data_IF_794955422924
#
_entry.id   IF_794955422924
#
_cell.length_a   1.000
_cell.length_b   1.000
_cell.length_c   1.000
_cell.angle_alpha   90.00
_cell.angle_beta   90.00
_cell.angle_gamma   90.00
#
_symmetry.space_group_name_H-M   'P 1'
#
loop_
_entity.id
_entity.type
_entity.pdbx_description
1 polymer ?
#
# COMPACT_ATOMS: atom_id res chain seq x y z
N UNK A 1 6.46 4.32 -28.79
CA UNK A 1 7.61 3.96 -28.98
C UNK A 1 8.04 2.78 -27.47
N UNK A 2 7.21 2.19 -27.47
CA UNK A 2 6.65 0.70 -26.80
C UNK A 2 6.69 -0.65 -26.67
N UNK A 3 8.12 -1.12 -27.85
CA UNK A 3 8.05 -2.48 -27.56
C UNK A 3 9.63 -3.19 -28.06
N UNK A 4 10.34 -3.07 -26.62
CA UNK A 4 11.40 -3.19 -26.53
C UNK A 4 11.75 -4.13 -24.85
N UNK A 5 10.81 -4.43 -24.16
CA UNK A 5 10.65 -5.07 -22.67
C UNK A 5 10.16 -6.14 -22.47
N UNK A 6 9.53 -7.09 -23.66
CA UNK A 6 8.84 -7.87 -23.58
C UNK A 6 9.76 -9.39 -24.26
N UNK A 7 10.65 -9.08 -24.83
CA UNK A 7 11.81 -10.45 -25.18
C UNK A 7 12.65 -10.85 -24.44
N UNK A 8 12.99 -10.43 -23.02
CA UNK A 8 13.64 -11.22 -22.25
C UNK A 8 13.44 -11.88 -21.24
N UNK A 9 11.95 -12.08 -20.96
CA UNK A 9 11.42 -13.12 -20.01
C UNK A 9 10.91 -14.81 -20.76
N UNK A 10 11.19 -14.36 -22.06
CA UNK A 10 11.02 -15.86 -22.40
C UNK A 10 12.10 -17.12 -23.09
N UNK A 11 13.34 -16.64 -22.52
CA UNK A 11 14.41 -17.51 -22.89
C UNK A 11 14.58 -18.23 -21.34
N UNK A 12 14.49 -17.49 -20.47
CA UNK A 12 14.22 -18.92 -18.98
C UNK A 12 13.76 -19.55 -18.85
N UNK A 13 12.95 -20.42 -19.65
CA UNK A 13 12.01 -21.53 -19.40
C UNK A 13 12.27 -22.81 -20.54
N UNK A 14 13.20 -22.59 -21.08
CA UNK A 14 13.00 -23.64 -22.08
C UNK A 14 14.74 -24.30 -21.81
N UNK A 15 15.22 -24.61 -20.41
CA UNK A 15 16.74 -25.23 -20.15
C UNK A 15 16.68 -26.08 -18.98
N UNK A 16 15.47 -26.80 -19.00
CA UNK A 16 15.02 -27.88 -17.74
C UNK A 16 14.25 -29.23 -17.87
N UNK A 17 14.27 -29.40 -19.21
CA UNK A 17 13.78 -30.83 -19.93
C UNK A 17 15.51 -31.74 -20.56
N UNK A 18 15.95 -32.46 -20.22
CA UNK A 18 16.95 -33.90 -19.94
C UNK A 18 17.29 -34.23 -18.84
N UNK A 19 16.85 -35.23 -18.57
CA UNK A 19 17.24 -36.67 -17.98
C UNK A 19 16.72 -37.50 -18.17
N UNK A 20 16.43 -38.42 -18.56
CA UNK A 20 15.79 -39.40 -19.03
C UNK A 20 16.87 -40.52 -18.74
N UNK A 21 16.86 -40.92 -17.60
CA UNK A 21 18.27 -42.20 -17.39
C UNK A 21 17.00 -43.48 -16.99
N UNK A 22 16.99 -44.51 -17.47
CA UNK A 22 16.87 -45.76 -17.47
C UNK A 22 17.25 -46.44 -16.26
N UNK A 23 16.77 -46.95 -15.48
CA UNK A 23 17.18 -48.00 -14.92
C UNK A 23 15.85 -49.09 -13.57
N UNK A 24 15.43 -50.07 -13.49
CA UNK A 24 14.97 -51.27 -13.00
C UNK A 24 14.02 -50.71 -11.68
N UNK A 25 13.10 -51.63 -11.86
CA UNK A 25 11.77 -51.78 -10.78
C UNK A 25 12.56 -52.85 -9.52
N UNK A 26 12.33 -52.07 -8.29
CA UNK A 26 11.63 -52.42 -7.35
C UNK A 26 10.60 -52.29 -6.46
N UNK A 27 9.71 -53.17 -6.09
CA UNK A 27 8.66 -52.99 -5.13
C UNK A 27 7.98 -51.78 -4.34
N UNK A 28 7.11 -51.32 -4.24
CA UNK A 28 6.04 -50.82 -3.46
C UNK A 28 6.28 -50.43 -1.87
N UNK A 29 6.95 -49.61 -1.05
CA UNK A 29 6.85 -49.37 0.22
C UNK A 29 6.21 -48.11 -0.12
N UNK A 30 4.34 -47.95 0.29
CA UNK A 30 3.86 -46.57 0.26
C UNK A 30 4.59 -46.28 1.70
N UNK A 31 5.65 -45.40 1.58
CA UNK A 31 6.04 -44.52 2.67
C UNK A 31 4.94 -43.00 2.60
N UNK A 32 4.15 -42.50 3.13
CA UNK A 32 3.23 -41.37 3.45
C UNK A 32 4.25 -40.47 4.23
N UNK A 33 5.24 -39.67 3.34
CA UNK A 33 6.02 -38.70 3.64
C UNK A 33 4.61 -37.57 4.37
N UNK A 34 5.18 -36.96 5.02
CA UNK A 34 4.39 -36.15 5.73
C UNK A 34 4.46 -35.15 4.66
N UNK A 35 3.90 -34.52 4.12
CA UNK A 35 3.88 -33.43 3.35
C UNK A 35 4.17 -32.26 4.39
N UNK A 36 5.10 -32.05 4.84
CA UNK A 36 5.34 -31.00 5.79
C UNK A 36 4.82 -29.48 5.10
N UNK A 37 3.57 -29.35 6.04
CA UNK A 37 2.59 -28.14 5.59
C UNK A 37 4.10 -27.34 6.43
N UNK A 38 4.50 -26.18 5.16
CA UNK A 38 5.04 -24.73 5.40
C UNK A 38 3.95 -23.91 6.34
N UNK A 39 4.31 -24.08 7.58
CA UNK A 39 3.41 -23.02 8.43
C UNK A 39 3.52 -21.80 7.69
N UNK A 40 2.35 -21.82 6.87
CA UNK A 40 2.42 -20.11 6.05
C UNK A 40 2.49 -19.21 7.44
N UNK A 41 3.15 -18.37 7.42
CA UNK A 41 3.24 -17.01 8.40
C UNK A 41 1.79 -16.06 8.10
N UNK A 42 1.46 -16.55 9.05
CA UNK A 42 0.03 -15.96 9.20
C UNK A 42 0.20 -14.11 9.76
N UNK A 43 -0.26 -13.64 9.13
CA UNK A 43 -0.08 -12.34 9.40
C UNK A 43 -1.51 -11.72 10.51
N UNK A 44 -1.75 -10.70 11.41
CA UNK A 44 -2.65 -10.63 12.02
C UNK A 44 -2.68 -8.94 11.98
N UNK A 45 -3.80 -8.01 11.93
CA UNK A 45 -3.68 -6.72 11.69
C UNK A 45 -4.77 -6.63 12.75
N UNK A 46 -4.62 -5.63 13.29
CA UNK A 46 -5.97 -5.20 14.29
C UNK A 46 -6.10 -3.57 14.29
N UNK A 47 -7.20 -3.47 13.33
CA UNK A 47 -7.98 -2.12 13.02
C UNK A 47 -8.58 -1.44 14.14
N UNK A 48 -8.15 -0.34 14.53
CA UNK A 48 -8.87 0.40 15.35
C UNK A 48 -10.40 0.77 14.45
N UNK A 49 -11.96 0.28 15.56
CA UNK A 49 -13.41 0.94 14.84
C UNK A 49 -13.04 2.63 14.53
N UNK A 50 -12.55 3.29 15.66
CA UNK A 50 -13.09 4.81 15.04
C UNK A 50 -12.09 5.52 14.28
N UNK A 51 -11.15 4.54 13.64
CA UNK A 51 -10.24 4.74 12.61
C UNK A 51 -11.67 5.08 11.36
N UNK A 52 -12.28 3.86 11.15
CA UNK A 52 -13.09 3.44 10.24
C UNK A 52 -14.82 4.30 9.98
N UNK A 53 -14.38 5.76 9.03
CA UNK A 53 -15.40 5.97 9.08
C UNK A 53 -17.24 5.63 8.24
N UNK A 54 -16.84 4.88 7.78
CA UNK A 54 -18.01 3.82 7.97
C UNK A 54 -17.66 2.31 7.57
N UNK A 55 -18.18 1.29 8.42
CA UNK A 55 -18.16 0.25 8.53
C UNK A 55 -18.67 -0.53 7.31
N UNK A 56 -19.87 -0.89 6.42
CA UNK A 56 -20.05 -1.45 5.49
C UNK A 56 -19.08 -0.58 4.82
N UNK A 57 -18.75 0.12 4.24
CA UNK A 57 -17.61 0.25 3.11
C UNK A 57 -16.27 0.01 3.37
N UNK A 58 -15.58 0.09 4.45
CA UNK A 58 -14.62 -0.77 4.88
C UNK A 58 -14.50 -2.29 5.05
N UNK A 59 -15.73 -3.20 5.44
CA UNK A 59 -16.33 -4.42 5.28
C UNK A 59 -16.19 -4.73 4.31
N UNK A 60 -17.06 -4.05 3.05
CA UNK A 60 -17.06 -4.70 1.66
C UNK A 60 -15.75 -4.75 1.38
N UNK A 61 -14.62 -3.32 0.95
CA UNK A 61 -13.49 -3.38 0.47
C UNK A 61 -12.55 -4.41 0.75
N UNK A 62 -12.62 -4.77 2.05
CA UNK A 62 -12.12 -6.31 2.66
C UNK A 62 -12.46 -7.32 1.75
N UNK A 63 -13.74 -7.52 1.76
CA UNK A 63 -14.48 -8.95 1.50
C UNK A 63 -14.05 -9.18 0.10
N UNK A 64 -13.67 -8.05 -0.73
CA UNK A 64 -13.04 -7.69 -2.14
C UNK A 64 -11.82 -8.79 -2.28
N UNK A 65 -10.99 -9.15 -1.16
CA UNK A 65 -9.76 -9.73 -1.27
C UNK A 65 -9.73 -11.31 -0.73
N UNK A 66 -9.47 -11.62 -1.69
CA UNK A 66 -9.27 -13.35 -1.35
C UNK A 66 -8.32 -13.97 -0.32
N UNK A 67 -8.42 -14.71 1.20
CA UNK A 67 -7.53 -14.88 1.84
C UNK A 67 -7.38 -14.36 2.84
N UNK A 68 -8.31 -13.23 3.04
CA UNK A 68 -8.05 -12.72 4.23
C UNK A 68 -10.14 -13.16 5.29
N UNK A 69 -9.23 -13.32 6.36
CA UNK A 69 -10.69 -13.54 7.36
C UNK A 69 -10.71 -12.44 8.18
N UNK A 70 -11.74 -12.02 8.37
CA UNK A 70 -12.44 -10.88 9.49
C UNK A 70 -12.99 -11.34 10.29
N UNK A 71 -12.79 -10.96 11.72
CA UNK A 71 -13.14 -11.22 13.08
C UNK A 71 -12.98 -9.90 14.01
N UNK A 72 -14.06 -9.49 14.96
CA UNK A 72 -14.28 -7.89 15.31
C UNK A 72 -14.23 -8.34 17.08
N UNK A 73 -13.81 -7.44 17.93
CA UNK A 73 -14.11 -7.50 19.29
C UNK A 73 -15.08 -5.67 19.58
N UNK A 74 -14.60 -5.36 20.99
CA UNK A 74 -15.31 -4.52 21.03
C UNK A 74 -15.06 -2.73 20.27
N UNK A 75 -13.55 -2.67 19.95
CA UNK A 75 -12.42 -1.83 19.61
C UNK A 75 -11.83 -1.91 18.01
N UNK A 76 -11.47 -3.04 18.04
CA UNK A 76 -11.17 -3.54 16.82
C UNK A 76 -11.71 -4.40 16.05
N UNK A 77 -11.27 -4.60 14.39
CA UNK A 77 -11.41 -5.08 13.20
C UNK A 77 -10.16 -5.73 13.31
N UNK A 78 -10.01 -7.33 13.28
CA UNK A 78 -8.78 -8.09 13.52
C UNK A 78 -8.90 -9.09 11.90
N UNK A 79 -7.99 -8.75 11.09
CA UNK A 79 -7.60 -9.04 9.77
C UNK A 79 -6.44 -10.18 9.69
N UNK A 80 -6.96 -11.51 9.55
CA UNK A 80 -6.08 -12.94 9.75
C UNK A 80 -5.98 -13.01 8.50
N UNK A 81 -4.69 -13.02 7.66
CA UNK A 81 -4.13 -13.62 6.50
C UNK A 81 -2.92 -14.14 6.25
N UNK A 82 -2.38 -14.93 4.98
CA UNK A 82 -1.05 -15.04 5.08
C UNK A 82 -0.15 -13.94 4.37
N UNK A 83 0.97 -14.15 4.68
CA UNK A 83 1.85 -13.38 4.50
C UNK A 83 1.87 -12.61 2.82
N UNK A 84 1.39 -14.12 2.19
CA UNK A 84 1.70 -13.17 0.84
C UNK A 84 0.11 -12.54 0.02
N UNK A 85 -0.76 -12.76 1.10
CA UNK A 85 -2.01 -12.00 0.84
C UNK A 85 -1.72 -10.91 1.36
N UNK A 86 -1.42 -11.02 2.62
CA UNK A 86 -0.82 -9.58 3.31
C UNK A 86 0.10 -8.34 2.15
N UNK A 87 1.21 -9.10 1.72
CA UNK A 87 2.44 -8.65 0.64
C UNK A 87 1.48 -7.63 -0.57
N UNK A 88 0.45 -8.56 -1.74
CA UNK A 88 -0.59 -8.07 -2.49
C UNK A 88 -1.96 -7.38 -1.84
N UNK A 89 -2.59 -7.58 -0.47
CA UNK A 89 -3.04 -6.33 -0.41
C UNK A 89 -2.36 -5.22 0.08
N UNK A 90 -1.05 -5.13 0.60
CA UNK A 90 -0.34 -3.69 0.59
C UNK A 90 -0.37 -3.33 -0.58
N UNK A 91 0.10 -3.96 -1.48
CA UNK A 91 0.65 -3.53 -2.59
C UNK A 91 -0.83 -2.83 -3.82
N UNK A 92 -2.32 -3.37 -3.12
CA UNK A 92 -3.29 -2.55 -4.01
C UNK A 92 -3.35 -1.52 -3.15
N UNK A 93 -3.75 -1.29 -1.52
CA UNK A 93 -3.72 -0.40 -0.88
C UNK A 93 -2.96 1.14 -1.00
N UNK A 94 -1.70 0.40 -0.98
CA UNK A 94 -0.34 1.16 -1.64
C UNK A 94 -1.23 1.99 -3.07
N UNK A 95 -1.24 1.07 -4.37
CA UNK A 95 -1.67 1.55 -5.48
C UNK A 95 -2.91 2.81 -5.38
N UNK A 96 -3.99 2.41 -4.15
CA UNK A 96 -5.17 3.60 -4.13
C UNK A 96 -4.57 4.77 -3.66
N UNK A 97 -3.66 4.36 -2.52
CA UNK A 97 -2.94 5.87 -2.84
C UNK A 97 -2.34 6.63 -3.84
N UNK A 98 -1.73 5.98 -4.68
CA UNK A 98 -0.95 6.77 -5.51
C UNK A 98 -1.93 7.42 -6.25
N UNK A 99 -2.85 6.50 -7.07
CA UNK A 99 -3.97 6.66 -7.73
C UNK A 99 -4.65 8.26 -7.37
N UNK A 100 -4.82 8.12 -6.04
CA UNK A 100 -5.25 9.49 -5.58
C UNK A 100 -4.54 10.53 -5.36
N UNK A 101 -3.31 10.69 -4.97
CA UNK A 101 -2.09 11.71 -5.35
C UNK A 101 -2.11 12.35 -7.17
N UNK A 102 -2.03 10.77 -7.76
CA UNK A 102 -1.79 11.55 -9.35
C UNK A 102 -3.61 12.33 -9.72
N UNK A 103 -4.48 11.46 -9.08
CA UNK A 103 -5.68 12.28 -9.41
C UNK A 103 -5.68 13.69 -8.96
N UNK A 104 -5.16 13.88 -7.41
CA UNK A 104 -4.51 15.78 -7.10
C UNK A 104 -4.04 16.35 -7.87
N UNK A 105 -2.83 15.74 -8.52
CA UNK A 105 -2.31 16.58 -9.16
C UNK A 105 -2.87 16.78 -10.57
N UNK A 106 -3.45 16.02 -11.17
CA UNK A 106 -4.16 15.92 -12.73
C UNK A 106 -5.16 16.85 -12.69
N UNK A 107 -5.92 17.24 -11.33
CA UNK A 107 -7.12 17.86 -11.07
C UNK A 107 -6.11 19.59 -11.72
N UNK A 108 -4.55 19.77 -11.35
CA UNK A 108 -4.61 20.88 -11.72
C UNK A 108 -4.42 22.02 -10.26
N UNK A 109 -4.46 23.02 -10.66
CA UNK A 109 -4.28 23.70 -9.53
C UNK A 109 -2.85 24.40 -8.73
N UNK A 110 -3.09 24.20 -7.31
CA UNK A 110 -1.69 24.99 -6.92
C UNK A 110 -0.57 23.58 -6.71
N UNK A 111 -1.36 22.65 -6.57
CA UNK A 111 -0.24 21.49 -6.80
C UNK A 111 0.32 20.76 -8.21
N UNK A 112 1.69 20.49 -8.05
CA UNK A 112 2.59 19.82 -9.01
C UNK A 112 2.67 19.03 -8.99
N UNK A 113 2.95 18.25 -7.73
CA UNK A 113 3.68 17.25 -7.93
C UNK A 113 3.26 16.55 -6.66
N UNK A 114 3.32 15.27 -6.35
CA UNK A 114 3.34 14.66 -4.95
C UNK A 114 4.74 13.70 -4.89
N UNK A 115 5.84 13.61 -4.03
CA UNK A 115 6.54 12.30 -3.77
C UNK A 115 6.75 12.14 -2.55
N UNK A 116 6.67 10.52 -2.39
CA UNK A 116 6.56 10.04 -0.85
C UNK A 116 7.36 8.74 -0.50
N UNK A 117 7.82 8.60 0.66
CA UNK A 117 8.34 7.20 0.69
C UNK A 117 7.32 5.83 1.03
N UNK A 118 8.06 4.83 0.64
CA UNK A 118 7.33 3.35 0.37
C UNK A 118 6.14 3.28 1.59
N UNK A 119 6.21 3.95 2.72
CA UNK A 119 5.38 3.51 3.71
C UNK A 119 4.67 4.80 3.78
N UNK A 120 4.55 5.88 2.83
CA UNK A 120 3.58 7.37 2.78
C UNK A 120 3.70 8.13 4.34
N UNK A 121 5.09 7.97 4.68
CA UNK A 121 5.28 8.36 6.54
C UNK A 121 5.92 9.76 6.14
N UNK A 122 6.55 10.12 5.35
CA UNK A 122 6.89 11.38 4.10
C UNK A 122 6.63 11.54 3.08
N UNK A 123 5.50 12.79 3.02
CA UNK A 123 4.78 12.86 1.58
C UNK A 123 5.81 14.75 1.71
N UNK A 124 6.29 14.75 0.19
CA UNK A 124 6.43 16.06 -0.49
C UNK A 124 5.22 16.68 -1.48
N UNK A 125 4.87 17.75 -1.26
CA UNK A 125 3.97 18.29 -2.17
C UNK A 125 4.70 19.63 -2.69
N UNK A 126 4.93 19.25 -4.02
CA UNK A 126 4.94 20.57 -5.03
C UNK A 126 4.11 21.71 -4.54
N UNK A 127 4.31 22.86 -4.77
CA UNK A 127 2.98 23.45 -5.06
C UNK A 127 3.38 24.93 -5.59
N UNK A 128 2.55 25.33 -6.72
CA UNK A 128 2.74 26.74 -7.47
C UNK A 128 2.65 27.91 -6.22
N UNK A 129 3.61 28.33 -6.12
CA UNK A 129 4.08 29.40 -5.62
C UNK A 129 2.09 31.02 -5.12
N UNK A 130 2.41 31.20 -6.53
CA UNK A 130 1.58 32.14 -6.70
C UNK A 130 -0.35 32.13 -6.13
N UNK A 131 -0.36 30.80 -6.68
CA UNK A 131 -1.79 30.01 -6.13
C UNK A 131 -2.25 29.29 -5.13
N UNK A 132 -0.56 28.53 -4.38
CA UNK A 132 -0.85 28.43 -3.29
C UNK A 132 -1.02 29.38 -1.78
N UNK A 133 -0.17 30.58 -1.99
CA UNK A 133 -0.28 31.60 -0.97
C UNK A 133 -1.77 32.53 -0.98
N UNK A 134 -2.02 32.60 -2.16
CA UNK A 134 -3.43 32.98 -2.88
C UNK A 134 -4.32 32.67 -1.73
N UNK A 135 -4.48 31.38 -1.39
CA UNK A 135 -5.48 30.67 -0.50
C UNK A 135 -5.31 30.93 0.68
N UNK A 136 -6.23 30.85 1.54
CA UNK A 136 -6.16 31.16 3.14
C UNK A 136 -5.60 30.01 3.82
N UNK A 137 -4.50 30.28 5.05
CA UNK A 137 -3.73 29.54 5.60
C UNK A 137 -4.24 27.96 6.02
N UNK A 138 -6.20 28.46 6.45
CA UNK A 138 -6.35 27.33 6.76
C UNK A 138 -7.11 26.24 5.66
N UNK A 139 -7.42 27.02 4.45
CA UNK A 139 -7.86 26.38 3.26
C UNK A 139 -6.32 25.17 2.32
N UNK A 140 -5.18 26.43 2.90
CA UNK A 140 -3.70 25.22 2.90
C UNK A 140 -3.26 24.09 3.67
N UNK A 141 -3.98 24.47 4.65
CA UNK A 141 -3.60 23.12 5.76
C UNK A 141 -4.99 21.97 5.58
N UNK A 142 -5.69 22.52 5.28
CA UNK A 142 -6.81 21.39 4.89
C UNK A 142 -6.69 20.31 3.86
N UNK A 143 -5.98 21.08 2.50
CA UNK A 143 -5.42 20.42 1.67
C UNK A 143 -4.75 19.23 1.76
N UNK A 144 -3.54 19.89 2.47
CA UNK A 144 -2.42 19.14 3.14
C UNK A 144 -3.20 17.69 3.79
N UNK A 145 -3.83 17.98 5.22
CA UNK A 145 -4.66 17.10 5.52
C UNK A 145 -4.94 15.87 4.69
N UNK A 146 -6.04 16.48 4.00
CA UNK A 146 -6.46 15.86 2.93
C UNK A 146 -5.49 14.70 2.08
N UNK A 147 -4.56 14.98 1.85
CA UNK A 147 -3.04 14.21 1.44
C UNK A 147 -2.35 13.12 2.56
N UNK A 148 -2.35 13.97 3.21
CA UNK A 148 -1.87 12.87 4.63
C UNK A 148 -2.80 12.19 5.02
N UNK A 149 -4.59 12.46 4.73
CA UNK A 149 -5.26 11.29 5.22
C UNK A 149 -5.37 10.15 4.60
N UNK A 150 -4.98 10.15 3.24
CA UNK A 150 -5.00 8.79 2.34
C UNK A 150 -3.81 8.45 2.52
N UNK A 151 -2.59 9.19 2.68
CA UNK A 151 -1.79 8.18 3.41
C UNK A 151 -2.12 7.19 4.82
N UNK A 152 -2.39 8.08 5.66
CA UNK A 152 -3.15 7.07 6.92
C UNK A 152 -3.75 6.36 6.87
N UNK A 153 -4.65 6.24 5.60
CA UNK A 153 -5.55 5.04 5.52
C UNK A 153 -4.91 3.94 4.83
N UNK A 154 -3.93 3.83 4.31
CA UNK A 154 -2.79 2.96 4.07
C UNK A 154 -2.22 2.16 5.22
N UNK A 155 -1.79 2.95 6.27
CA UNK A 155 -0.74 2.85 7.36
C UNK A 155 -1.60 2.31 8.61
N UNK A 156 -3.35 2.25 8.48
CA UNK A 156 -3.58 1.23 9.65
C UNK A 156 -3.48 -0.02 9.30
N UNK A 157 -3.32 -0.43 8.10
CA UNK A 157 -3.11 -1.73 7.86
C UNK A 157 -1.38 -2.16 8.24
N UNK A 158 -0.57 -1.25 8.58
CA UNK A 158 1.01 -0.95 8.88
C UNK A 158 0.73 -1.83 10.40
N UNK A 159 1.83 -2.44 11.05
CA UNK A 159 2.23 -2.96 12.13
C UNK A 159 2.72 -2.04 13.03
N UNK A 160 3.21 -0.97 12.53
CA UNK A 160 4.04 -0.03 12.77
C UNK A 160 2.98 1.62 12.81
N UNK A 161 2.68 1.94 14.34
CA UNK A 161 1.46 3.08 14.61
C UNK A 161 1.72 3.83 13.05
N UNK A 162 0.28 4.81 12.89
CA UNK A 162 -0.17 5.75 11.76
C UNK A 162 1.06 7.25 12.23
N UNK A 163 1.66 7.59 11.26
CA UNK A 163 2.16 8.57 11.15
C UNK A 163 2.52 9.36 9.74
N UNK A 164 2.19 10.53 9.53
CA UNK A 164 2.84 11.14 8.21
C UNK A 164 3.07 12.09 8.61
N UNK A 165 3.89 12.96 7.66
CA UNK A 165 4.29 14.46 7.98
C UNK A 165 4.34 14.76 6.27
N UNK A 166 3.35 15.68 5.81
CA UNK A 166 3.12 16.46 4.84
C UNK A 166 3.81 17.92 4.70
N UNK A 167 5.26 18.19 3.64
CA UNK A 167 5.94 19.27 3.53
C UNK A 167 5.77 19.71 2.40
N UNK A 168 4.64 20.65 2.12
CA UNK A 168 4.67 21.56 0.88
C UNK A 168 6.09 22.07 0.74
N UNK A 169 6.54 21.93 -0.37
CA UNK A 169 7.46 23.32 -0.86
C UNK A 169 7.11 24.07 -2.30
N UNK A 170 7.80 25.40 -2.53
CA UNK A 170 7.58 26.16 -3.83
C UNK A 170 8.23 25.33 -4.73
N UNK A 171 7.33 24.85 -5.61
CA UNK A 171 8.02 24.16 -7.10
C UNK A 171 9.08 25.05 -7.65
N UNK A 172 9.16 26.21 -7.57
CA UNK A 172 10.59 27.28 -8.42
C UNK A 172 11.60 27.08 -7.24
N UNK A 173 11.26 27.07 -5.66
CA UNK A 173 12.82 27.24 -5.15
C UNK A 173 13.30 26.01 -4.38
N UNK A 174 12.15 24.94 -4.24
CA UNK A 174 11.82 24.17 -3.82
C UNK A 174 12.36 24.56 -1.61
N UNK A 175 12.05 25.48 -1.39
CA UNK A 175 11.68 26.43 -0.09
C UNK A 175 10.26 25.46 0.66
N UNK A 176 10.60 25.63 1.76
CA UNK A 176 9.61 24.55 2.44
C UNK A 176 8.33 25.96 2.70
N UNK A 177 6.97 25.77 2.31
CA UNK A 177 5.98 26.55 2.25
C UNK A 177 4.85 26.45 3.57
N UNK A 178 5.17 24.97 3.96
CA UNK A 178 4.05 24.68 5.00
C UNK A 178 4.35 23.35 5.49
N UNK A 179 4.38 22.72 6.78
CA UNK A 179 4.61 21.61 7.24
C UNK A 179 3.64 20.53 7.87
N UNK A 180 2.89 20.10 7.80
CA UNK A 180 1.45 19.14 8.92
C UNK A 180 2.04 17.96 8.96
N UNK A 181 2.23 17.42 10.71
CA UNK A 181 1.97 16.28 10.83
C UNK A 181 1.22 15.44 11.44
N UNK A 182 -0.12 14.35 10.93
CA UNK A 182 -0.42 13.82 11.43
C UNK A 182 -0.53 12.52 11.92
N UNK A 183 -1.17 11.88 13.30
CA UNK A 183 -2.39 12.50 13.70
C UNK A 183 -2.06 14.21 14.13
N UNK A 184 -2.86 14.83 13.83
CA UNK A 184 -3.27 16.36 14.54
C UNK A 184 -3.29 16.10 16.30
N UNK A 185 -1.84 16.13 16.96
CA UNK A 185 -2.32 15.89 18.79
C UNK A 185 -2.59 17.18 18.92
N UNK A 186 -4.01 17.23 19.76
CA UNK A 186 -4.58 19.01 20.28
C UNK A 186 -4.04 18.48 21.95
#
# INVERSE_FOLDING_TARGET
MIMKKISLFLVFVLMLTSFVGCGDKPEVESTTQPVSETESDVVTISVNKELVADETVFLTDISEFNGISVSSNDNFYILTMSQDAYDTFLEIKGQTVCDHFDTIVAKGGFVKDITYGDDFRTIKVKVERNAFDSIGKDTQRLQLITIGAYAMSYQMFLTEGQKTTVTAVYSDTNEEAMVITLPITV
#
